data_IF_910307058426
#
_entry.id   IF_910307058426
#
_cell.length_a   1.000
_cell.length_b   1.000
_cell.length_c   1.000
_cell.angle_alpha   90.00
_cell.angle_beta   90.00
_cell.angle_gamma   90.00
#
_symmetry.space_group_name_H-M   'P 1'
#
loop_
_entity.id
_entity.type
_entity.pdbx_description
1 polymer ?
#
# COMPACT_ATOMS: atom_id res chain seq x y z
N UNK A 1 39.03 7.52 4.10
CA UNK A 1 37.54 6.69 3.97
C UNK A 1 37.71 5.99 5.59
N UNK A 2 36.37 6.39 6.01
CA UNK A 2 35.98 5.73 7.33
C UNK A 2 35.31 4.60 6.98
N UNK A 3 36.03 3.47 7.42
CA UNK A 3 35.56 2.09 7.24
C UNK A 3 34.20 1.82 8.17
N UNK A 4 33.07 1.76 7.92
CA UNK A 4 31.98 1.84 8.37
C UNK A 4 31.71 0.07 8.83
N UNK A 5 31.57 0.34 10.32
CA UNK A 5 31.64 -0.97 11.07
C UNK A 5 30.81 -2.32 10.46
N UNK A 6 30.92 -3.27 10.57
CA UNK A 6 30.49 -4.49 10.63
C UNK A 6 29.26 -4.86 10.70
N UNK A 7 28.41 -4.03 11.78
CA UNK A 7 27.53 -4.02 12.61
C UNK A 7 26.47 -3.27 11.41
N UNK A 8 27.05 -1.75 11.32
CA UNK A 8 26.48 -0.73 10.70
C UNK A 8 26.21 -1.24 9.15
N UNK A 9 26.98 -2.26 8.50
CA UNK A 9 27.05 -2.57 7.06
C UNK A 9 26.00 -3.99 7.12
N UNK A 10 25.74 -4.73 8.17
CA UNK A 10 24.32 -5.61 8.49
C UNK A 10 22.96 -4.90 8.32
N UNK A 11 23.08 -3.83 9.40
CA UNK A 11 22.14 -3.07 9.26
C UNK A 11 21.47 -2.39 8.02
N UNK A 12 22.61 -1.85 7.72
CA UNK A 12 22.12 -1.35 5.96
C UNK A 12 21.56 -2.01 5.39
N UNK A 13 22.40 -3.05 5.44
CA UNK A 13 21.74 -4.87 3.99
C UNK A 13 20.56 -5.10 4.55
N UNK A 14 20.22 -4.77 6.06
CA UNK A 14 18.71 -5.81 6.09
C UNK A 14 17.33 -4.32 5.87
N UNK A 15 18.10 -3.10 5.78
CA UNK A 15 17.20 -1.62 5.58
C UNK A 15 17.36 -1.74 4.02
N UNK A 16 18.49 -1.99 3.08
CA UNK A 16 18.13 -2.32 1.84
C UNK A 16 17.19 -3.11 1.13
N UNK A 17 17.31 -4.32 2.13
CA UNK A 17 16.21 -5.08 1.76
C UNK A 17 14.77 -5.05 1.97
N UNK A 18 14.55 -4.18 2.74
CA UNK A 18 12.94 -3.60 3.18
C UNK A 18 12.76 -2.83 2.03
N UNK A 19 13.47 -1.56 0.95
CA UNK A 19 13.51 -0.74 0.52
C UNK A 19 13.00 -1.51 -0.94
N UNK A 20 13.93 -2.56 -1.28
CA UNK A 20 13.83 -3.04 -2.09
C UNK A 20 12.40 -4.23 -2.49
N UNK A 21 12.18 -4.64 -1.51
CA UNK A 21 10.31 -5.04 -0.97
C UNK A 21 9.50 -4.25 -1.01
N UNK A 22 9.72 -2.97 -0.68
CA UNK A 22 8.52 -1.78 -0.72
C UNK A 22 8.34 -1.03 -2.12
N UNK A 23 9.79 -1.61 -2.66
CA UNK A 23 9.13 -0.95 -3.85
C UNK A 23 8.63 -1.91 -5.25
N UNK A 24 9.04 -3.26 -4.73
CA UNK A 24 8.35 -4.12 -5.93
C UNK A 24 6.80 -4.20 -5.26
N UNK A 25 6.46 -3.78 -3.75
CA UNK A 25 4.90 -3.92 -3.85
C UNK A 25 4.43 -2.75 -4.32
N UNK A 26 5.28 -1.79 -4.40
CA UNK A 26 4.59 -0.30 -5.30
C UNK A 26 4.30 -0.58 -6.48
N UNK A 27 5.44 -0.89 -6.93
CA UNK A 27 5.21 -1.34 -8.30
C UNK A 27 4.08 -2.29 -8.67
N UNK A 28 4.04 -2.92 -8.43
CA UNK A 28 3.21 -4.01 -8.39
C UNK A 28 1.60 -3.17 -8.23
N UNK A 29 1.81 -2.55 -6.91
CA UNK A 29 0.24 -1.69 -7.01
C UNK A 29 -0.18 -1.07 -8.04
N UNK A 30 1.13 0.27 -8.46
CA UNK A 30 1.11 0.85 -9.50
C UNK A 30 0.76 0.55 -10.93
N UNK A 31 0.91 -1.03 -11.43
CA UNK A 31 0.87 -1.68 -12.44
C UNK A 31 -0.57 -2.05 -12.50
N UNK A 32 -1.16 -2.61 -11.24
CA UNK A 32 -2.90 -2.70 -11.15
C UNK A 32 -3.34 -1.32 -10.82
N UNK A 33 -3.29 -0.34 -11.43
CA UNK A 33 -3.93 1.25 -11.48
C UNK A 33 -4.02 1.76 -10.05
N UNK A 34 -3.11 1.41 -8.86
CA UNK A 34 -2.91 2.52 -8.07
C UNK A 34 -2.14 3.46 -8.37
N UNK A 35 -2.72 5.00 -8.19
CA UNK A 35 -1.96 6.01 -7.95
C UNK A 35 -1.40 6.23 -6.69
N UNK A 36 -0.18 7.12 -6.44
CA UNK A 36 0.14 7.16 -5.19
C UNK A 36 1.02 8.32 -5.03
N UNK A 37 0.64 9.39 -4.06
CA UNK A 37 1.19 10.65 -4.42
C UNK A 37 2.32 10.50 -2.71
N UNK A 38 3.42 11.03 -3.28
CA UNK A 38 4.50 11.37 -2.46
C UNK A 38 4.63 12.81 -2.04
N UNK A 39 5.11 13.05 -0.82
CA UNK A 39 5.59 14.63 -0.76
C UNK A 39 7.16 14.16 0.01
N UNK A 40 7.69 15.50 -0.63
CA UNK A 40 9.12 15.01 -0.63
C UNK A 40 9.84 15.11 1.08
N UNK A 41 10.46 14.18 1.13
CA UNK A 41 10.96 13.60 2.22
C UNK A 41 12.53 13.25 2.31
N UNK A 42 13.17 13.89 3.77
CA UNK A 42 14.75 14.04 3.08
C UNK A 42 15.58 12.95 2.84
N UNK A 43 16.12 13.18 2.05
CA UNK A 43 16.95 12.19 1.21
C UNK A 43 18.63 11.64 2.51
N UNK A 44 18.15 10.34 2.79
CA UNK A 44 19.20 9.54 3.37
C UNK A 44 20.85 9.22 2.20
N UNK A 45 21.47 9.70 2.14
CA UNK A 45 23.09 9.39 1.42
C UNK A 45 23.48 7.95 1.99
N UNK A 46 23.01 7.12 3.09
CA UNK A 46 23.58 5.74 3.93
C UNK A 46 22.28 4.96 3.42
N UNK A 47 21.65 5.08 2.77
CA UNK A 47 20.53 3.81 3.12
C UNK A 47 19.25 4.11 1.94
N UNK A 48 19.16 3.22 1.16
CA UNK A 48 17.59 2.97 0.32
C UNK A 48 16.73 2.86 1.04
N UNK A 49 15.43 4.15 0.28
CA UNK A 49 14.53 4.56 0.51
C UNK A 49 13.11 3.53 0.90
N UNK A 50 12.96 3.36 1.73
CA UNK A 50 11.26 2.93 2.39
C UNK A 50 10.24 3.97 2.07
N UNK A 51 9.42 3.85 0.54
CA UNK A 51 8.33 4.73 0.32
C UNK A 51 7.28 4.63 1.11
N UNK A 52 6.54 5.74 1.53
CA UNK A 52 5.31 5.86 2.11
C UNK A 52 5.06 6.71 1.16
N UNK A 53 3.30 6.27 0.67
CA UNK A 53 2.69 7.30 0.08
C UNK A 53 1.81 8.23 1.21
N UNK A 54 1.61 9.46 0.94
CA UNK A 54 0.79 10.45 1.90
C UNK A 54 -1.11 9.91 1.81
N UNK A 55 -0.90 10.03 -0.05
CA UNK A 55 -2.20 9.25 -0.47
C UNK A 55 -2.08 8.50 -1.35
N UNK A 56 -3.04 7.13 -1.54
CA UNK A 56 -3.21 6.18 -2.50
C UNK A 56 -5.06 6.36 -3.26
N UNK A 57 -5.28 6.36 -4.76
CA UNK A 57 -6.03 5.94 -5.24
C UNK A 57 -6.17 5.04 -6.01
N UNK A 58 -6.97 3.95 -5.54
CA UNK A 58 -7.44 2.85 -6.94
C UNK A 58 -8.58 3.05 -7.19
N UNK A 59 -8.85 2.57 -8.03
CA UNK A 59 -9.58 2.33 -8.90
C UNK A 59 -10.71 3.49 -9.20
N UNK A 60 -10.02 4.81 -9.13
CA UNK A 60 -10.59 5.92 -8.93
C UNK A 60 -11.25 6.61 -7.22
N UNK A 61 -10.90 5.21 -6.31
CA UNK A 61 -11.51 5.63 -5.06
C UNK A 61 -10.13 6.16 -4.16
N UNK A 62 -10.10 7.38 -3.68
CA UNK A 62 -8.94 7.88 -2.77
C UNK A 62 -9.37 7.14 -1.54
N UNK A 63 -8.15 6.39 -0.99
CA UNK A 63 -8.33 5.74 0.51
C UNK A 63 -8.06 6.49 1.22
N UNK A 64 -8.43 7.15 2.31
CA UNK A 64 -7.66 7.74 3.09
C UNK A 64 -6.87 7.32 3.85
N UNK A 65 -5.99 8.17 4.71
CA UNK A 65 -4.97 7.81 6.06
C UNK A 65 -5.37 6.60 6.76
N UNK A 66 -6.38 6.83 7.24
CA UNK A 66 -7.69 5.86 8.44
C UNK A 66 -7.28 4.34 7.49
N UNK A 67 -8.14 4.55 6.16
CA UNK A 67 -8.22 3.36 5.55
C UNK A 67 -7.01 2.73 5.59
N UNK A 68 -5.89 3.12 4.91
CA UNK A 68 -4.89 2.67 4.68
C UNK A 68 -3.94 2.01 5.76
N UNK A 69 -4.15 2.62 7.32
CA UNK A 69 -3.79 2.40 8.63
C UNK A 69 -4.67 1.00 9.19
N UNK A 70 -5.81 1.31 8.92
CA UNK A 70 -6.28 -0.09 9.48
C UNK A 70 -6.33 -1.24 8.54
N UNK A 71 -5.99 -1.13 7.54
CA UNK A 71 -6.28 -2.36 6.55
C UNK A 71 -4.53 -2.84 6.44
N UNK A 72 -3.45 -2.43 6.82
CA UNK A 72 -2.14 -2.11 6.84
C UNK A 72 -2.08 -3.11 8.88
N UNK A 73 -2.34 -2.57 9.04
CA UNK A 73 -2.78 -3.55 10.89
C UNK A 73 -3.45 -4.42 11.16
N UNK A 74 -4.43 -4.52 10.75
CA UNK A 74 -5.10 -5.59 9.98
C UNK A 74 -4.46 -7.00 9.65
N UNK A 75 -3.87 -6.68 8.25
CA UNK A 75 -2.89 -7.61 7.92
C UNK A 75 -1.87 -7.89 8.52
N UNK A 76 -1.00 -7.29 9.28
CA UNK A 76 0.13 -7.37 10.19
C UNK A 76 -0.39 -8.64 11.18
N UNK A 77 -1.59 -8.31 12.03
CA UNK A 77 -2.04 -8.90 12.79
C UNK A 77 -2.53 -10.60 12.54
N UNK A 78 -3.12 -10.16 11.49
CA UNK A 78 -3.21 -11.67 10.91
C UNK A 78 -2.45 -12.86 10.32
N UNK A 79 -0.81 -12.07 9.35
CA UNK A 79 0.11 -12.22 9.51
C UNK A 79 1.22 -12.72 10.43
N UNK A 80 0.65 -12.07 11.65
CA UNK A 80 1.51 -12.61 12.90
C UNK A 80 1.08 -13.88 13.22
N UNK A 81 -0.49 -13.93 14.01
CA UNK A 81 -0.62 -14.97 13.89
C UNK A 81 -0.64 -16.65 13.17
N UNK A 82 -0.57 -16.14 11.39
CA UNK A 82 -0.32 -17.34 10.60
C UNK A 82 1.28 -17.69 11.06
N UNK A 83 2.31 -16.20 11.35
CA UNK A 83 3.73 -16.95 11.32
C UNK A 83 3.96 -17.47 12.64
N UNK A 84 2.68 -17.26 13.69
CA UNK A 84 3.53 -18.21 14.91
C UNK A 84 3.10 -19.11 15.21
N UNK A 85 2.04 -19.66 14.15
CA UNK A 85 1.25 -21.19 14.17
C UNK A 85 2.42 -22.10 13.04
N UNK A 86 3.20 -21.21 12.22
CA UNK A 86 3.94 -21.49 11.35
C UNK A 86 5.22 -22.11 11.59
N UNK A 87 6.01 -21.40 12.65
CA UNK A 87 6.85 -21.71 13.00
C UNK A 87 7.08 -22.80 14.39
N UNK A 88 5.85 -23.03 14.72
CA UNK A 88 5.19 -23.62 16.33
C UNK A 88 5.49 -24.93 14.85
N UNK A 89 5.01 -25.11 13.99
CA UNK A 89 5.09 -26.20 12.96
C UNK A 89 6.66 -26.51 11.98
N UNK A 90 7.66 -25.43 12.48
CA UNK A 90 8.81 -25.51 11.29
C UNK A 90 9.08 -25.20 10.36
N UNK A 91 7.94 -24.79 9.94
CA UNK A 91 7.56 -24.66 8.45
C UNK A 91 8.36 -23.23 8.10
N UNK A 92 9.24 -23.77 6.72
CA UNK A 92 10.32 -22.47 6.41
C UNK A 92 9.83 -21.25 5.38
N UNK A 93 8.55 -20.97 5.03
CA UNK A 93 7.85 -21.18 4.37
C UNK A 93 6.63 -20.54 4.67
N UNK A 94 5.89 -19.18 3.84
CA UNK A 94 4.61 -19.05 4.23
C UNK A 94 3.88 -18.54 2.59
N UNK A 95 3.19 -19.37 2.08
CA UNK A 95 2.45 -18.75 1.04
C UNK A 95 0.98 -17.70 1.42
N UNK A 96 0.99 -16.95 0.79
CA UNK A 96 0.12 -15.97 1.33
C UNK A 96 -0.99 -15.44 -0.33
N UNK A 97 -2.51 -16.17 0.12
CA UNK A 97 -3.04 -15.94 -0.96
C UNK A 97 -4.31 -15.06 -0.01
N UNK A 98 -5.24 -14.86 -0.69
CA UNK A 98 -6.82 -14.03 -0.85
C UNK A 98 -7.56 -14.95 0.81
N UNK A 99 -7.40 -16.12 0.63
CA UNK A 99 -8.56 -17.42 1.09
C UNK A 99 -7.64 -17.71 2.35
N UNK A 100 -6.27 -16.99 2.70
CA UNK A 100 -5.66 -17.45 3.75
C UNK A 100 -6.03 -15.97 4.66
N UNK A 101 -5.74 -14.98 3.86
CA UNK A 101 -6.09 -13.55 4.71
C UNK A 101 -7.46 -13.34 4.92
N UNK A 102 -7.86 -13.54 4.08
CA UNK A 102 -9.91 -13.42 4.52
C UNK A 102 -9.98 -14.37 6.03
N UNK A 103 -9.61 -15.33 5.69
CA UNK A 103 -10.33 -16.21 6.48
C UNK A 103 -9.80 -15.67 8.40
N UNK A 104 -8.17 -15.17 8.32
CA UNK A 104 -7.79 -14.53 9.66
C UNK A 104 -8.22 -13.28 9.92
N UNK A 105 -8.55 -12.64 8.92
CA UNK A 105 -9.17 -11.26 9.21
C UNK A 105 -10.49 -10.88 9.72
N UNK A 106 -10.96 -12.32 9.30
CA UNK A 106 -12.59 -11.85 10.19
C UNK A 106 -12.83 -12.86 11.44
N UNK A 107 -11.38 -13.38 11.89
CA UNK A 107 -11.58 -13.83 13.28
C UNK A 107 -11.50 -12.09 14.40
N UNK A 108 -12.62 -12.56 15.20
CA UNK A 108 -12.81 -11.39 16.21
C UNK A 108 -11.42 -11.15 16.94
N UNK A 109 -10.20 -11.78 17.42
CA UNK A 109 -9.28 -11.61 18.33
C UNK A 109 -8.22 -10.72 17.44
N UNK A 110 -8.80 -10.84 15.79
CA UNK A 110 -7.84 -10.43 14.90
C UNK A 110 -8.08 -8.77 14.39
N UNK A 111 -9.58 -8.73 15.08
CA UNK A 111 -9.98 -7.31 14.57
C UNK A 111 -10.07 -6.70 16.28
N UNK A 112 -9.90 -7.39 17.38
CA UNK A 112 -9.75 -6.67 18.62
C UNK A 112 -9.05 -5.97 18.65
N UNK A 113 -7.59 -7.45 18.46
CA UNK A 113 -5.68 -6.85 17.99
C UNK A 113 -5.80 -5.58 16.84
N UNK A 114 -6.50 -5.55 16.13
CA UNK A 114 -6.09 -4.27 15.27
C UNK A 114 -6.66 -3.15 15.89
N UNK A 115 -7.80 -2.83 16.45
CA UNK A 115 -8.24 -2.19 16.97
C UNK A 115 -7.27 -1.20 18.04
N UNK A 116 -6.79 -2.30 19.42
CA UNK A 116 -5.96 -2.11 20.52
C UNK A 116 -4.71 -1.35 19.87
N UNK A 117 -4.52 -1.45 18.75
CA UNK A 117 -2.85 -1.09 17.76
C UNK A 117 -3.19 0.10 16.80
N UNK A 118 -4.35 0.56 16.34
CA UNK A 118 -4.63 1.50 15.50
C UNK A 118 -4.04 3.15 16.13
N UNK A 119 -4.52 3.06 17.55
CA UNK A 119 -4.59 4.15 18.13
C UNK A 119 -2.69 4.74 18.26
N UNK A 120 -2.06 3.62 18.31
CA UNK A 120 -0.20 3.84 18.20
C UNK A 120 -0.02 5.02 17.25
N UNK A 121 -0.87 4.80 16.19
CA UNK A 121 -0.10 5.37 14.53
C UNK A 121 -0.54 6.77 14.31
N UNK A 122 -2.36 7.04 14.87
CA UNK A 122 -2.67 7.86 14.83
C UNK A 122 -2.65 8.97 15.97
N UNK A 123 -2.32 8.66 17.33
CA UNK A 123 -1.99 9.46 17.99
C UNK A 123 -0.49 10.15 17.77
N UNK A 124 -0.30 11.53 17.92
CA UNK A 124 0.60 12.05 18.00
C UNK A 124 1.57 11.74 19.80
N UNK A 125 2.81 11.01 20.10
CA UNK A 125 3.32 10.42 20.94
C UNK A 125 3.02 11.35 22.14
N UNK A 126 2.86 12.51 22.29
CA UNK A 126 2.70 13.63 23.01
C UNK A 126 1.13 13.53 23.81
N UNK A 127 -0.40 12.82 23.61
CA UNK A 127 -1.28 13.02 23.78
C UNK A 127 -1.67 11.90 24.88
N UNK A 128 -1.26 10.83 24.86
CA UNK A 128 -1.24 9.64 25.70
C UNK A 128 -0.12 9.14 26.38
N UNK A 129 0.37 9.37 27.96
CA UNK A 129 1.53 8.97 28.71
C UNK A 129 1.09 7.07 28.84
N UNK A 130 -0.30 6.83 28.95
CA UNK A 130 -0.45 5.57 29.32
C UNK A 130 -0.92 4.40 28.14
N UNK A 131 -0.86 5.35 26.72
CA UNK A 131 -0.44 4.14 25.56
C UNK A 131 0.80 3.55 25.55
N UNK A 132 0.52 1.92 26.36
CA UNK A 132 1.32 1.04 26.79
C UNK A 132 1.66 1.15 24.78
N UNK A 133 2.86 1.10 24.74
CA UNK A 133 4.00 1.11 23.32
C UNK A 133 4.34 -0.83 23.43
N UNK A 134 3.55 -1.16 22.98
CA UNK A 134 3.36 -2.92 22.91
C UNK A 134 4.85 -3.52 24.04
N UNK A 135 4.37 -3.78 25.10
CA UNK A 135 5.57 -4.13 26.04
C UNK A 135 4.56 -5.77 26.23
N UNK A 136 5.88 -6.58 26.20
CA UNK A 136 5.12 -7.78 27.29
C UNK A 136 5.86 -7.11 28.58
N UNK A 137 5.20 -7.24 29.54
CA UNK A 137 4.47 -6.82 30.63
C UNK A 137 4.23 -5.60 31.22
N UNK A 138 2.83 -5.15 31.91
CA UNK A 138 2.72 -4.27 32.54
C UNK A 138 3.38 -3.12 33.80
N UNK A 139 4.71 -4.30 34.09
CA UNK A 139 5.48 -4.06 34.68
C UNK A 139 7.19 -3.38 34.22
N UNK A 140 6.96 -3.57 32.94
CA UNK A 140 8.12 -2.55 32.90
C UNK A 140 7.88 -1.05 32.32
N UNK A 141 7.83 -0.28 33.47
CA UNK A 141 7.82 1.27 33.62
C UNK A 141 8.22 1.73 32.10
N UNK A 142 7.95 2.49 31.79
CA UNK A 142 8.34 3.24 30.96
C UNK A 142 8.76 4.27 31.12
N UNK A 143 10.80 3.47 30.78
CA UNK A 143 11.46 4.48 31.46
C UNK A 143 12.02 5.10 30.49
N UNK A 144 11.35 6.45 30.38
CA UNK A 144 11.34 8.18 29.33
C UNK A 144 11.85 7.38 28.46
N UNK A 145 11.21 6.72 27.58
CA UNK A 145 12.03 6.66 26.37
C UNK A 145 12.20 8.06 25.67
N UNK A 146 13.00 8.38 25.15
CA UNK A 146 13.63 9.63 24.73
C UNK A 146 12.99 9.91 23.46
N UNK A 147 12.59 11.04 23.12
CA UNK A 147 11.26 11.50 22.25
C UNK A 147 11.45 10.92 20.75
N UNK A 148 13.24 10.95 20.92
CA UNK A 148 13.81 10.41 19.26
C UNK A 148 13.74 9.16 18.88
N UNK A 149 13.83 7.97 20.14
CA UNK A 149 13.39 6.71 20.11
C UNK A 149 11.45 6.27 19.51
N UNK A 150 11.01 7.29 20.43
CA UNK A 150 9.35 7.06 19.78
C UNK A 150 9.16 7.50 18.51
N UNK A 151 9.90 8.90 17.96
CA UNK A 151 9.59 9.02 16.54
C UNK A 151 10.29 7.92 15.85
N UNK A 152 11.38 7.18 15.62
CA UNK A 152 12.30 6.36 15.04
C UNK A 152 11.13 5.31 15.04
N UNK A 153 10.44 4.71 16.49
CA UNK A 153 9.52 3.66 16.42
C UNK A 153 8.51 4.42 15.51
N UNK A 154 7.89 5.39 15.48
CA UNK A 154 6.44 5.59 14.54
C UNK A 154 6.83 5.27 13.22
N UNK A 155 7.91 6.40 12.75
CA UNK A 155 8.49 6.10 11.43
C UNK A 155 8.87 4.70 10.90
N UNK A 156 9.15 3.77 11.67
CA UNK A 156 9.16 2.39 11.36
C UNK A 156 7.83 1.75 11.57
N UNK A 157 6.95 2.26 12.20
CA UNK A 157 5.69 1.74 12.12
C UNK A 157 4.54 1.81 10.89
N UNK A 158 5.27 3.42 10.75
CA UNK A 158 4.37 3.81 9.44
C UNK A 158 5.13 3.03 8.01
N UNK A 159 6.42 2.75 8.06
CA UNK A 159 7.01 2.23 6.90
C UNK A 159 6.31 0.51 6.61
N UNK A 160 6.43 -0.18 8.05
CA UNK A 160 5.73 -1.34 7.43
C UNK A 160 3.96 -1.41 7.55
N UNK A 161 3.44 -0.38 8.20
CA UNK A 161 1.89 -0.47 8.05
C UNK A 161 0.83 -0.13 5.94
N UNK A 162 2.36 0.73 5.76
CA UNK A 162 2.13 1.05 4.56
C UNK A 162 2.45 -0.19 2.85
N UNK A 163 3.74 -0.74 3.99
CA UNK A 163 4.20 -2.13 2.89
C UNK A 163 2.94 -3.13 3.26
N UNK A 164 2.23 -3.40 4.68
CA UNK A 164 1.48 -4.52 4.80
C UNK A 164 -0.12 -3.91 4.28
N UNK A 165 -0.24 -2.95 3.79
CA UNK A 165 -1.56 -2.41 3.02
C UNK A 165 -1.28 -2.77 1.43
N UNK A 166 -0.19 -2.44 0.92
CA UNK A 166 0.45 -2.81 -0.19
C UNK A 166 0.09 -3.94 -0.51
N UNK A 167 0.75 -5.06 0.19
CA UNK A 167 0.65 -6.62 0.14
C UNK A 167 -0.65 -6.68 0.39
N UNK A 168 -1.37 -6.74 1.35
CA UNK A 168 -3.27 -6.86 1.25
C UNK A 168 -3.84 -6.12 -0.26
N UNK A 169 -3.39 -5.06 -0.54
CA UNK A 169 -4.12 -5.02 -1.77
C UNK A 169 -3.55 -6.01 -2.91
N UNK A 170 -2.32 -6.42 -2.96
CA UNK A 170 -2.11 -7.24 -3.74
C UNK A 170 -2.52 -8.73 -3.54
N UNK A 171 -2.89 -9.08 -2.84
CA UNK A 171 -3.66 -10.26 -2.24
C UNK A 171 -4.75 -10.30 -2.99
N UNK A 172 -5.74 -8.57 -2.13
CA UNK A 172 -7.12 -8.92 -2.74
C UNK A 172 -7.23 -8.79 -4.07
N UNK A 173 -6.07 -8.66 -4.80
CA UNK A 173 -5.77 -8.31 -6.16
C UNK A 173 -5.62 -9.61 -6.97
N UNK A 174 -5.77 -10.70 -6.40
CA UNK A 174 -5.76 -12.37 -6.50
C UNK A 174 -3.87 -12.73 -6.65
N UNK A 175 -3.02 -11.92 -5.92
CA UNK A 175 -1.94 -12.21 -6.16
C UNK A 175 -1.36 -13.22 -4.76
N UNK A 176 -0.36 -14.25 -4.88
CA UNK A 176 -0.26 -15.19 -3.74
C UNK A 176 1.47 -14.55 -3.62
N UNK A 177 1.57 -13.83 -2.64
CA UNK A 177 3.42 -13.70 -1.78
C UNK A 177 3.44 -14.98 -1.11
N UNK A 178 4.75 -14.65 -1.34
CA UNK A 178 5.97 -15.88 -0.58
C UNK A 178 6.42 -15.27 0.29
N UNK A 179 6.32 -15.58 1.53
CA UNK A 179 7.75 -14.83 2.29
C UNK A 179 8.90 -16.39 3.42
N UNK A 180 9.86 -15.60 3.90
CA UNK A 180 10.33 -16.87 4.60
C UNK A 180 10.47 -16.71 6.16
N UNK A 181 9.30 -17.30 6.94
CA UNK A 181 9.34 -17.78 8.26
C UNK A 181 10.79 -17.83 8.88
N UNK A 182 11.04 -16.40 9.92
CA UNK A 182 12.50 -16.73 10.60
C UNK A 182 11.99 -17.47 12.38
N UNK A 183 13.08 -18.04 12.83
CA UNK A 183 12.76 -18.43 14.03
C UNK A 183 13.03 -17.83 14.97
N UNK A 184 13.34 -16.02 14.96
CA UNK A 184 13.42 -15.13 15.45
C UNK A 184 11.91 -14.69 15.91
N UNK A 185 11.19 -14.69 17.23
CA UNK A 185 10.21 -14.32 17.42
C UNK A 185 10.39 -12.93 17.43
N UNK A 186 8.85 -12.22 16.64
CA UNK A 186 8.46 -10.99 16.42
C UNK A 186 8.53 -10.60 17.52
N UNK A 187 8.81 -9.59 17.50
CA UNK A 187 8.95 -8.21 18.70
C UNK A 187 7.58 -7.65 18.55
N UNK A 188 6.63 -7.59 19.69
CA UNK A 188 5.71 -6.48 20.23
C UNK A 188 5.76 -5.56 19.55
N UNK A 189 6.84 -4.92 20.22
CA UNK A 189 6.93 -3.19 20.20
C UNK A 189 6.98 -2.37 19.01
N UNK A 190 6.80 -3.20 17.75
CA UNK A 190 6.73 -2.99 16.44
C UNK A 190 6.08 -3.63 15.52
N UNK A 191 5.27 -2.77 14.55
CA UNK A 191 4.67 -3.54 13.75
C UNK A 191 5.63 -4.53 12.36
N UNK A 192 5.16 -5.52 12.12
CA UNK A 192 6.28 -6.33 11.49
C UNK A 192 6.33 -6.09 10.00
N UNK A 193 7.49 -5.84 9.55
CA UNK A 193 8.09 -5.62 7.93
C UNK A 193 7.93 -6.88 7.21
N UNK A 194 6.92 -7.28 6.61
CA UNK A 194 7.04 -8.85 5.92
C UNK A 194 8.29 -8.62 4.62
N UNK A 195 8.97 -9.21 4.41
CA UNK A 195 9.77 -9.32 2.79
C UNK A 195 9.52 -10.43 2.15
N UNK A 196 9.22 -10.27 1.10
CA UNK A 196 8.44 -11.28 -0.01
C UNK A 196 9.72 -11.48 -0.52
N UNK A 197 10.02 -12.74 -0.85
CA UNK A 197 10.77 -13.50 -1.89
C UNK A 197 10.56 -13.92 -2.98
N UNK A 198 9.64 -14.17 -3.24
CA UNK A 198 8.86 -14.00 -4.86
C UNK A 198 7.03 -13.88 -4.55
N UNK A 199 6.66 -13.26 -5.71
CA UNK A 199 5.08 -13.03 -6.38
C UNK A 199 4.69 -13.96 -7.69
N UNK A 200 3.19 -14.50 -6.85
CA UNK A 200 2.80 -15.14 -7.79
C UNK A 200 1.46 -14.44 -8.51
N UNK A 201 1.62 -13.91 -9.88
CA UNK A 201 0.77 -13.61 -10.55
C UNK A 201 -0.65 -14.52 -10.16
N UNK A 202 -2.22 -13.79 -10.73
CA UNK A 202 -2.77 -13.99 -11.39
C UNK A 202 -2.63 -15.41 -12.23
N UNK A 203 -2.09 -15.05 -13.36
CA UNK A 203 -1.70 -15.97 -14.08
C UNK A 203 -1.15 -17.46 -13.65
N UNK A 204 -0.63 -17.20 -12.90
CA UNK A 204 0.19 -18.41 -11.91
C UNK A 204 1.55 -18.44 -12.58
N UNK A 205 1.84 -17.01 -12.96
CA UNK A 205 3.46 -16.52 -13.54
C UNK A 205 4.22 -16.29 -12.09
N UNK A 206 5.65 -16.98 -11.64
CA UNK A 206 6.20 -16.31 -11.00
C UNK A 206 7.19 -15.04 -10.94
N UNK A 207 7.07 -14.47 -9.95
CA UNK A 207 8.18 -13.10 -10.28
C UNK A 207 9.49 -12.88 -8.82
N UNK A 208 10.37 -12.97 -9.30
CA UNK A 208 11.44 -12.68 -8.01
C UNK A 208 11.61 -10.67 -7.96
N UNK A 209 11.90 -10.42 -6.96
CA UNK A 209 12.86 -8.95 -7.42
C UNK A 209 13.93 -9.00 -7.72
N UNK A 210 14.72 -9.73 -8.21
CA UNK A 210 15.51 -9.85 -9.25
C UNK A 210 14.93 -9.69 -10.69
N UNK A 211 14.22 -10.33 -10.84
CA UNK A 211 13.36 -9.78 -12.35
C UNK A 211 12.72 -8.69 -12.83
N UNK A 212 12.74 -7.97 -11.35
CA UNK A 212 11.91 -6.55 -11.06
C UNK A 212 13.00 -5.02 -11.05
N UNK A 213 14.01 -5.53 -10.92
CA UNK A 213 15.26 -4.61 -10.53
C UNK A 213 15.29 -3.63 -12.10
N UNK A 214 15.46 -4.00 -13.15
CA UNK A 214 15.09 -3.05 -14.09
C UNK A 214 14.12 -2.10 -13.85
N UNK A 215 13.17 -2.29 -13.70
CA UNK A 215 11.92 -1.28 -13.43
C UNK A 215 11.75 -0.98 -11.86
N UNK A 216 11.96 -1.48 -11.43
CA UNK A 216 12.30 -0.71 -9.78
C UNK A 216 13.11 0.38 -9.66
N UNK A 217 14.42 -0.14 -10.57
CA UNK A 217 15.37 1.10 -10.60
C UNK A 217 14.47 2.19 -11.16
N UNK A 218 13.97 2.22 -12.38
CA UNK A 218 13.49 3.47 -13.14
C UNK A 218 12.44 4.08 -12.20
N UNK A 219 11.67 2.93 -11.76
CA UNK A 219 10.49 3.96 -10.73
C UNK A 219 11.35 4.33 -9.36
N UNK A 220 11.98 4.08 -8.97
CA UNK A 220 13.36 4.54 -8.10
C UNK A 220 13.63 6.12 -8.37
N UNK A 221 14.33 6.01 -9.48
CA UNK A 221 14.75 7.44 -10.49
C UNK A 221 13.09 8.55 -10.42
N UNK A 222 12.51 7.77 -11.18
CA UNK A 222 10.90 9.00 -10.89
C UNK A 222 11.03 9.33 -9.90
N UNK A 223 10.86 8.63 -8.59
CA UNK A 223 10.47 9.21 -7.30
C UNK A 223 11.29 10.16 -7.01
N UNK A 224 12.52 9.96 -7.07
CA UNK A 224 13.77 10.88 -6.75
C UNK A 224 13.68 12.29 -7.53
N UNK A 225 13.90 11.91 -9.23
CA UNK A 225 13.87 12.85 -9.96
C UNK A 225 12.98 14.09 -9.81
N UNK A 226 11.51 13.75 -9.59
CA UNK A 226 10.38 14.57 -8.85
C UNK A 226 10.94 14.84 -7.86
N UNK A 227 11.14 14.62 -6.87
CA UNK A 227 11.25 15.15 -5.88
C UNK A 227 12.40 16.06 -5.35
N UNK A 228 13.38 16.54 -6.92
CA UNK A 228 14.19 17.33 -6.54
C UNK A 228 13.98 18.44 -7.51
N UNK A 229 12.30 18.30 -7.92
CA UNK A 229 11.87 20.12 -8.42
C UNK A 229 10.37 20.37 -7.82
N UNK A 230 10.20 18.94 -7.38
CA UNK A 230 9.04 19.19 -7.07
C UNK A 230 8.36 18.84 -4.91
N UNK A 231 7.56 19.37 -4.56
CA UNK A 231 7.81 18.98 -3.18
C UNK A 231 6.48 18.13 -3.17
N UNK A 232 5.51 17.75 -4.34
CA UNK A 232 4.64 16.65 -3.91
C UNK A 232 4.76 15.74 -5.57
N UNK A 233 4.65 14.49 -5.55
CA UNK A 233 4.82 13.89 -6.66
C UNK A 233 3.92 13.34 -6.66
N UNK A 234 2.92 13.03 -7.98
CA UNK A 234 2.29 11.77 -8.37
C UNK A 234 3.00 11.02 -9.18
N UNK A 235 2.67 9.52 -8.41
CA UNK A 235 3.40 7.97 -9.35
C UNK A 235 2.13 7.31 -9.82
N UNK A 236 1.74 7.46 -11.00
CA UNK A 236 0.95 6.46 -11.57
C UNK A 236 1.49 5.74 -12.75
N UNK A 237 0.91 4.93 -13.40
CA UNK A 237 0.70 4.34 -14.58
C UNK A 237 1.45 5.06 -15.30
N UNK A 238 0.95 6.20 -16.17
CA UNK A 238 1.88 7.10 -16.88
C UNK A 238 3.11 7.26 -16.38
N UNK A 239 3.51 7.94 -15.22
CA UNK A 239 4.42 8.11 -15.06
C UNK A 239 5.84 7.02 -15.03
N UNK A 240 5.03 5.55 -15.35
CA UNK A 240 5.67 4.43 -15.29
C UNK A 240 6.57 4.53 -17.10
N UNK A 241 5.53 4.38 -17.79
CA UNK A 241 5.25 4.77 -19.06
C UNK A 241 6.51 6.01 -19.56
N UNK A 242 6.37 7.01 -19.14
CA UNK A 242 7.01 8.37 -19.46
C UNK A 242 8.52 7.99 -18.82
N UNK A 243 9.26 7.30 -18.37
CA UNK A 243 10.20 6.78 -17.68
C UNK A 243 10.50 5.58 -18.36
N UNK A 244 10.13 5.35 -19.40
CA UNK A 244 9.97 3.65 -20.22
C UNK A 244 10.29 2.49 -19.87
N UNK A 245 9.26 2.58 -18.84
CA UNK A 245 8.50 0.99 -18.83
C UNK A 245 7.39 0.47 -19.38
N UNK A 246 7.90 0.32 -20.51
CA UNK A 246 7.43 -0.16 -22.18
C UNK A 246 6.48 -1.09 -21.61
N UNK A 247 5.68 -1.74 -22.38
CA UNK A 247 4.78 -3.26 -22.47
C UNK A 247 5.99 -4.18 -23.04
N UNK A 248 7.05 -3.97 -23.93
CA UNK A 248 8.31 -4.80 -24.05
C UNK A 248 9.12 -4.57 -22.78
N UNK A 249 9.00 -4.04 -21.98
CA UNK A 249 10.30 -4.05 -21.35
C UNK A 249 9.41 -4.98 -19.84
N UNK A 250 8.14 -4.63 -19.61
CA UNK A 250 7.05 -5.87 -18.58
C UNK A 250 7.14 -7.30 -19.37
N UNK A 251 7.18 -7.83 -20.63
CA UNK A 251 7.39 -8.19 -21.08
C UNK A 251 8.22 -8.84 -20.90
N UNK A 252 9.36 -8.41 -20.94
CA UNK A 252 11.02 -9.55 -21.05
C UNK A 252 11.18 -9.43 -19.19
N UNK A 253 10.09 -8.91 -18.15
CA UNK A 253 10.67 -8.97 -16.93
C UNK A 253 9.43 -9.82 -16.82
N UNK A 254 8.52 -10.38 -17.81
CA UNK A 254 7.80 -11.69 -17.52
C UNK A 254 6.13 -11.28 -16.81
N UNK A 255 6.00 -9.67 -16.68
CA UNK A 255 4.73 -9.11 -16.30
C UNK A 255 3.99 -8.49 -17.70
N UNK A 256 3.58 -9.65 -18.36
CA UNK A 256 2.75 -9.66 -19.30
C UNK A 256 1.43 -9.44 -18.95
N UNK A 257 1.49 -10.05 -17.78
CA UNK A 257 -0.41 -9.55 -16.93
C UNK A 257 -0.74 -8.49 -17.24
N UNK A 258 0.27 -7.48 -16.30
CA UNK A 258 -0.22 -6.26 -16.59
C UNK A 258 0.06 -5.60 -17.62
N UNK A 259 0.14 -5.92 -19.05
CA UNK A 259 0.00 -5.19 -20.73
C UNK A 259 -1.51 -5.50 -20.86
N UNK A 260 -1.97 -6.70 -20.83
CA UNK A 260 -3.07 -6.94 -20.79
C UNK A 260 -4.09 -6.13 -19.81
N UNK A 261 -4.07 -5.91 -18.96
CA UNK A 261 -4.85 -4.83 -17.53
C UNK A 261 -5.19 -3.38 -18.19
N UNK A 262 -3.54 -3.18 -19.12
CA UNK A 262 -3.59 -1.33 -19.30
C UNK A 262 -4.96 -1.22 -20.50
N UNK A 263 -5.22 -2.24 -21.32
CA UNK A 263 -6.35 -2.26 -21.85
C UNK A 263 -7.94 -2.42 -21.15
N UNK A 264 -8.05 -2.30 -20.45
CA UNK A 264 -8.89 -2.49 -19.45
C UNK A 264 -8.88 -1.25 -18.84
N UNK A 265 -7.61 -0.73 -18.26
CA UNK A 265 -8.22 0.59 -17.48
C UNK A 265 -7.69 1.73 -18.22
N UNK A 266 -7.97 1.49 -19.61
CA UNK A 266 -8.17 2.91 -20.98
C UNK A 266 -9.60 3.09 -21.00
N UNK A 267 -9.99 2.03 -21.23
CA UNK A 267 -11.55 1.82 -22.02
C UNK A 267 -12.06 2.72 -20.71
N UNK A 268 -12.52 2.95 -19.54
CA UNK A 268 -12.77 3.49 -18.68
C UNK A 268 -13.01 5.06 -18.23
N UNK A 269 -12.02 5.47 -19.37
CA UNK A 269 -12.51 7.33 -19.57
C UNK A 269 -13.83 7.47 -20.03
N UNK A 270 -15.05 8.03 -19.34
CA UNK A 270 -15.62 8.83 -19.91
C UNK A 270 -15.85 8.90 -21.28
N UNK A 271 -15.75 8.42 -22.08
CA UNK A 271 -16.50 8.46 -23.58
C UNK A 271 -17.88 9.25 -23.67
N UNK A 272 -17.65 10.67 -23.89
CA UNK A 272 -18.83 11.48 -24.25
C UNK A 272 -19.33 11.48 -25.60
N UNK A 273 -19.97 9.80 -25.63
CA UNK A 273 -20.99 9.34 -26.13
C UNK A 273 -22.60 9.80 -25.72
N UNK A 274 -22.60 10.66 -25.99
CA UNK A 274 -24.18 11.33 -26.27
C UNK A 274 -24.78 10.06 -26.24
N UNK A 275 -25.41 9.07 -25.58
CA UNK A 275 -26.30 7.98 -25.71
C UNK A 275 -27.61 8.68 -25.74
N UNK A 276 -28.45 8.63 -26.69
CA UNK A 276 -29.61 8.81 -26.98
C UNK A 276 -30.71 8.56 -25.99
N UNK A 277 -29.93 6.93 -25.05
CA UNK A 277 -30.86 6.61 -24.30
C UNK A 277 -30.63 5.98 -22.85
N UNK A 278 -30.19 7.40 -21.79
CA UNK A 278 -29.98 7.10 -20.39
C UNK A 278 -31.43 7.87 -19.75
N UNK A 279 -32.13 7.03 -18.83
CA UNK A 279 -32.94 7.34 -18.22
C UNK A 279 -32.57 8.70 -17.18
N UNK A 280 -33.51 9.54 -17.30
CA UNK A 280 -33.50 10.56 -16.78
C UNK A 280 -33.69 10.59 -15.33
N UNK A 281 -32.74 10.78 -14.53
CA UNK A 281 -32.88 10.49 -13.15
C UNK A 281 -33.19 11.84 -12.77
N UNK A 282 -34.06 12.75 -12.82
CA UNK A 282 -33.77 14.03 -12.30
C UNK A 282 -35.32 14.54 -12.82
N UNK A 283 -36.26 14.77 -11.74
CA UNK A 283 -37.62 15.35 -11.47
C UNK A 283 -37.68 16.91 -12.42
N UNK A 284 -37.52 17.12 -13.71
CA UNK A 284 -37.49 18.44 -14.18
C UNK A 284 -37.67 17.59 -15.72
N UNK A 285 -39.19 17.80 -16.40
CA UNK A 285 -39.57 17.48 -17.28
C UNK A 285 -39.78 19.12 -17.87
N UNK A 286 -39.05 19.43 -19.07
CA UNK A 286 -39.74 20.57 -20.01
C UNK A 286 -40.21 19.93 -20.90
N UNK A 287 -41.90 20.12 -20.93
CA UNK A 287 -42.84 20.07 -22.25
C UNK A 287 -42.41 21.07 -23.08
N UNK A 288 -42.00 20.43 -24.21
CA UNK A 288 -41.85 21.45 -25.60
C UNK A 288 -43.13 21.09 -26.55
N UNK A 289 -44.10 22.06 -25.95
CA UNK A 289 -45.60 22.29 -26.80
C UNK A 289 -45.44 23.02 -27.79
N UNK A 290 -46.07 22.31 -29.10
CA UNK A 290 -45.58 22.87 -30.69
C UNK A 290 -47.11 23.28 -30.95
N UNK A 291 -47.24 23.95 -30.34
CA UNK A 291 -48.93 24.91 -30.52
C UNK A 291 -48.68 26.01 -30.11
N UNK A 292 -49.20 26.99 -31.39
CA UNK A 292 -49.52 28.31 -31.09
C UNK A 292 -50.75 28.79 -30.13
N UNK A 293 -50.58 29.80 -29.60
CA UNK A 293 -51.55 30.42 -28.86
C UNK A 293 -51.02 30.50 -27.39
N UNK A 294 -51.50 32.12 -26.52
CA UNK A 294 -51.40 32.30 -25.38
C UNK A 294 -52.64 31.86 -24.50
N UNK A 295 -51.90 31.25 -23.39
CA UNK A 295 -52.41 31.75 -21.94
C UNK A 295 -51.73 31.56 -20.30
N UNK A 296 -51.46 32.41 -19.89
CA UNK A 296 -50.63 32.08 -18.90
C UNK A 296 -51.87 31.47 -17.54
N UNK A 297 -51.49 30.50 -16.32
CA UNK A 297 -51.79 30.04 -15.62
C UNK A 297 -50.90 29.51 -14.96
N UNK A 298 -50.68 29.90 -13.62
CA UNK A 298 -50.13 29.58 -12.17
C UNK A 298 -51.11 28.25 -12.03
N UNK A 299 -50.92 27.24 -11.27
CA UNK A 299 -51.25 26.37 -10.07
C UNK A 299 -50.02 25.98 -9.93
N UNK A 300 -50.10 25.74 -8.68
CA UNK A 300 -49.53 24.80 -7.45
C UNK A 300 -50.45 23.77 -6.68
N UNK A 301 -49.75 23.50 -5.77
CA UNK A 301 -50.25 22.01 -5.03
C UNK A 301 -50.82 20.79 -5.48
N UNK A 302 -50.04 19.47 -5.15
CA UNK A 302 -49.54 19.01 -3.72
C UNK A 302 -48.23 18.03 -3.52
#
# INVERSE_FOLDING_TARGET
MKTTSVEAQKQRASRNVRAECNADTLLFAILMGAEVQFNKTKMSSFAKKVYIGDKISIDNEVKTGSTVLRDGVLFECAMRKLWGEKRIRSTNELNINSEVISSLTQLEEIQTLCYEKLPILESDAQTNPNLILWGNNENELIEKENANCLRKRKTKNKEAVFSNYLSSFLIQKGMTLTCQVMARKMTMRTLHFFVWKKYILPNGKIVTSEMLKPITSKLRNAINGNHQVKHTTIINRNTLNEVGVTDELLNLCGLNYFTDLSMIYQSSSPSNDLSAFTPCSTQFYTIISDCSESTSLCHSMF
#
